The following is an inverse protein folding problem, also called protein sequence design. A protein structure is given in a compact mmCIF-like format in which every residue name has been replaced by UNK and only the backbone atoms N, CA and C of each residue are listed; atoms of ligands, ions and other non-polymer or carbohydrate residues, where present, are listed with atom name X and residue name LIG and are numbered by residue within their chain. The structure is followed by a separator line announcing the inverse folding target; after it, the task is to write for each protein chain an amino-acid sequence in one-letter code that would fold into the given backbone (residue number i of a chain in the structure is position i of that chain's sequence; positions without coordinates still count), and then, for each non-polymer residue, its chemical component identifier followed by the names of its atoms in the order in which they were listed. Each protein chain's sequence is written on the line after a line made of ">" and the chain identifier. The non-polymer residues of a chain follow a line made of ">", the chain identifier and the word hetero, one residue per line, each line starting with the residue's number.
data_IF_795338572224
#
_entry.id   IF_795338572224
#
_cell.length_a   1.000
_cell.length_b   1.000
_cell.length_c   1.000
_cell.angle_alpha   90.00
_cell.angle_beta   90.00
_cell.angle_gamma   90.00
#
_symmetry.space_group_name_H-M   'P 1'
#
loop_
_entity.id
_entity.type
_entity.pdbx_description
1 polymer ?
#
# COMPACT_ATOMS: atom_id res chain seq x y z
N UNK A 1 -3.77 -15.33 16.08
CA UNK A 1 -4.27 -14.15 16.83
C UNK A 1 -3.28 -12.76 17.07
N UNK A 2 -2.50 -13.14 18.05
CA UNK A 2 -1.87 -12.02 18.49
C UNK A 2 -1.03 -11.22 17.70
N UNK A 3 -0.10 -11.83 16.90
CA UNK A 3 1.03 -11.54 15.69
C UNK A 3 -0.04 -10.88 14.51
N UNK A 4 -0.91 -11.14 14.41
CA UNK A 4 -1.64 -10.44 13.29
C UNK A 4 -2.34 -8.86 13.70
N UNK A 5 -2.82 -8.90 15.01
CA UNK A 5 -3.23 -7.69 15.93
C UNK A 5 -1.90 -6.97 15.88
N UNK A 6 -0.78 -7.30 16.01
CA UNK A 6 0.59 -6.65 17.00
C UNK A 6 1.41 -5.90 14.95
N UNK A 7 0.95 -6.90 14.08
CA UNK A 7 1.49 -6.59 12.75
C UNK A 7 0.47 -5.32 12.09
N UNK A 8 -1.19 -5.19 12.54
CA UNK A 8 -1.91 -4.12 12.09
C UNK A 8 -1.66 -3.06 13.02
N UNK A 9 -1.02 -2.98 14.11
CA UNK A 9 -1.03 -1.73 15.07
C UNK A 9 0.47 -1.70 14.81
N UNK A 10 1.38 -2.26 14.10
CA UNK A 10 2.82 -1.53 13.73
C UNK A 10 2.11 -1.03 12.46
N UNK A 11 1.75 -1.71 11.63
CA UNK A 11 1.50 -0.82 10.36
C UNK A 11 0.82 0.34 10.52
N UNK A 12 -0.07 0.40 11.50
CA UNK A 12 -1.14 1.73 12.02
C UNK A 12 -0.01 3.00 12.51
N UNK A 13 0.92 2.62 13.05
CA UNK A 13 1.93 3.06 13.36
C UNK A 13 3.46 3.58 12.65
N UNK A 14 3.25 2.73 11.82
CA UNK A 14 4.71 3.47 10.66
C UNK A 14 3.97 3.62 9.11
N UNK A 15 3.18 3.84 9.50
CA UNK A 15 2.47 4.73 8.13
C UNK A 15 3.34 5.54 7.72
N UNK A 16 4.12 6.82 8.10
CA UNK A 16 4.60 7.85 7.51
C UNK A 16 6.23 7.08 7.13
N UNK A 17 6.81 6.11 7.68
CA UNK A 17 7.92 5.45 7.20
C UNK A 17 7.62 4.68 6.05
N UNK A 18 6.50 4.06 5.75
CA UNK A 18 6.32 3.78 4.49
C UNK A 18 5.55 4.82 3.84
N UNK A 19 5.45 5.93 3.64
CA UNK A 19 5.10 6.91 2.65
C UNK A 19 6.09 7.45 2.53
N UNK A 20 7.18 7.71 2.99
CA UNK A 20 8.90 8.30 2.88
C UNK A 20 9.00 7.47 1.98
N UNK A 21 9.38 6.14 1.99
CA UNK A 21 10.09 5.14 1.49
C UNK A 21 9.13 5.08 0.23
N UNK A 22 8.25 5.01 -0.11
CA UNK A 22 7.41 5.46 -1.00
C UNK A 22 7.92 5.94 -2.61
N UNK A 23 8.36 7.59 -1.46
CA UNK A 23 8.93 8.58 -2.17
C UNK A 23 10.20 8.69 -1.98
N UNK A 24 10.86 7.93 -1.83
CA UNK A 24 12.36 7.62 -1.79
C UNK A 24 12.32 6.91 -3.48
N UNK A 25 11.54 5.63 -3.41
CA UNK A 25 11.56 4.31 -4.45
C UNK A 25 11.43 5.46 -5.54
N UNK A 26 10.35 6.28 -5.65
CA UNK A 26 9.87 6.83 -6.89
C UNK A 26 10.58 7.55 -7.48
N UNK A 27 11.47 8.61 -6.71
CA UNK A 27 12.84 9.21 -6.37
C UNK A 27 13.73 8.82 -7.26
N UNK A 28 13.98 7.50 -7.02
CA UNK A 28 14.85 6.83 -7.30
C UNK A 28 14.92 6.35 -9.03
N UNK A 29 13.65 5.68 -8.99
CA UNK A 29 13.15 5.53 -10.36
C UNK A 29 13.28 6.83 -11.11
N UNK A 30 13.02 7.60 -10.56
CA UNK A 30 12.95 8.89 -11.86
C UNK A 30 14.32 9.61 -11.63
N UNK A 31 15.28 9.05 -11.02
CA UNK A 31 16.43 9.79 -11.35
C UNK A 31 17.17 8.19 -12.42
N UNK A 32 16.71 7.11 -12.43
CA UNK A 32 17.47 6.33 -12.99
C UNK A 32 16.65 6.01 -14.66
N UNK A 33 15.44 6.39 -14.40
CA UNK A 33 15.15 7.07 -16.25
C UNK A 33 16.07 8.11 -16.71
N UNK A 34 15.99 9.20 -15.77
CA UNK A 34 16.47 10.61 -16.41
C UNK A 34 18.42 10.47 -16.69
N UNK A 35 19.04 8.87 -16.04
CA UNK A 35 20.73 9.39 -16.35
C UNK A 35 21.20 8.52 -17.51
N UNK A 36 20.06 7.74 -18.50
CA UNK A 36 20.94 6.78 -19.28
C UNK A 36 20.01 7.19 -20.55
N UNK A 37 20.84 7.93 -21.13
CA UNK A 37 20.22 8.83 -22.53
C UNK A 37 21.01 8.18 -23.98
N UNK A 38 21.32 6.35 -23.44
CA UNK A 38 22.38 5.52 -24.43
C UNK A 38 21.45 4.28 -24.50
N UNK A 39 20.69 3.82 -26.14
CA UNK A 39 19.71 2.94 -26.65
C UNK A 39 20.43 1.15 -25.85
N UNK A 40 21.72 1.36 -25.45
CA UNK A 40 21.58 0.16 -24.65
C UNK A 40 21.79 -0.46 -23.50
N UNK A 41 21.95 0.60 -22.51
CA UNK A 41 21.74 1.28 -21.23
C UNK A 41 20.03 1.41 -20.87
N UNK A 42 19.03 1.13 -21.78
CA UNK A 42 17.57 1.97 -21.50
C UNK A 42 16.84 0.54 -21.19
N UNK A 43 17.28 -0.73 -22.02
CA UNK A 43 16.57 -1.67 -21.22
C UNK A 43 16.59 -2.36 -19.96
N UNK A 44 18.09 -2.42 -19.36
CA UNK A 44 18.68 -2.40 -17.93
C UNK A 44 17.89 -1.26 -17.01
N UNK A 45 18.32 -0.04 -17.23
CA UNK A 45 17.22 1.28 -16.73
C UNK A 45 16.03 1.06 -16.53
N UNK A 46 15.23 0.31 -17.45
CA UNK A 46 13.64 0.66 -17.77
C UNK A 46 13.13 -0.77 -16.59
N UNK A 47 14.16 -1.82 -16.68
CA UNK A 47 13.77 -3.18 -16.01
C UNK A 47 14.63 -2.89 -14.21
N UNK A 48 15.61 -2.23 -14.26
CA UNK A 48 15.76 -1.07 -12.30
C UNK A 48 14.38 -0.02 -12.18
N UNK A 49 14.30 0.78 -13.39
CA UNK A 49 13.29 1.32 -12.91
C UNK A 49 11.78 1.41 -12.34
N UNK A 50 11.55 0.02 -13.21
CA UNK A 50 10.56 -0.66 -13.35
C UNK A 50 10.08 -1.88 -11.72
N UNK A 51 11.30 -2.02 -11.09
CA UNK A 51 11.51 -3.07 -9.60
C UNK A 51 11.02 -1.50 -8.87
N UNK A 52 11.84 -0.34 -8.61
CA UNK A 52 11.87 0.80 -7.88
C UNK A 52 10.43 0.72 -7.71
N UNK A 53 9.69 1.13 -8.98
CA UNK A 53 8.22 1.49 -9.10
C UNK A 53 7.21 0.45 -8.25
N UNK A 54 7.41 -0.71 -8.77
CA UNK A 54 6.95 -1.62 -7.85
C UNK A 54 7.14 -2.10 -6.70
N UNK A 55 8.22 -1.47 -6.27
CA UNK A 55 8.17 -1.23 -4.83
C UNK A 55 7.77 0.37 -4.23
N UNK A 56 7.62 1.02 -4.55
CA UNK A 56 7.02 2.42 -4.62
C UNK A 56 5.79 1.98 -4.61
N UNK A 57 4.98 1.52 -5.03
CA UNK A 57 3.39 1.41 -5.42
C UNK A 57 3.40 0.26 -4.17
N UNK A 58 4.15 -0.49 -3.99
CA UNK A 58 3.60 -1.37 -2.53
C UNK A 58 3.77 -0.47 -1.39
N UNK A 59 5.00 0.33 -1.30
CA UNK A 59 4.64 0.80 -0.16
C UNK A 59 3.61 2.02 -0.18
N UNK A 60 3.44 2.59 -0.58
CA UNK A 60 1.86 3.92 -1.41
C UNK A 60 0.99 2.82 -0.53
N UNK A 61 0.96 1.64 -1.09
CA UNK A 61 -0.69 0.78 -0.72
C UNK A 61 -0.61 0.54 0.86
N UNK A 62 0.78 0.23 1.59
CA UNK A 62 0.85 -0.06 3.04
C UNK A 62 0.59 1.30 3.42
N UNK A 63 1.47 2.28 2.90
CA UNK A 63 0.94 3.42 3.67
C UNK A 63 -0.36 4.54 3.89
N UNK A 64 -1.16 3.85 3.12
CA UNK A 64 -2.84 4.03 3.06
C UNK A 64 -3.23 3.58 3.75
N UNK A 65 -3.52 2.26 3.71
CA UNK A 65 -3.48 1.00 4.26
C UNK A 65 -3.41 1.50 5.56
N UNK A 66 -1.96 1.15 6.22
CA UNK A 66 -1.91 1.74 7.79
C UNK A 66 -2.43 3.53 8.44
N UNK A 67 -2.20 4.48 7.33
CA UNK A 67 -3.05 6.03 7.67
C UNK A 67 -4.71 5.65 7.77
N UNK A 68 -5.48 4.31 7.13
CA UNK A 68 -6.86 4.32 7.11
C UNK A 68 -6.69 3.67 8.21
N UNK A 69 -6.43 2.56 8.66
CA UNK A 69 -6.49 1.30 10.12
C UNK A 69 -5.72 2.87 11.24
N UNK A 70 -5.34 3.72 11.18
CA UNK A 70 -4.71 4.26 12.38
C UNK A 70 -5.84 5.72 12.30
N UNK A 71 -6.61 5.94 11.41
CA UNK A 71 -7.77 6.42 11.62
C UNK A 71 -9.14 5.49 12.25
N UNK A 72 -9.59 4.32 12.38
CA UNK A 72 -10.59 3.63 12.87
C UNK A 72 -10.29 3.52 14.64
N UNK A 73 -11.31 3.27 14.97
CA UNK A 73 -11.47 3.07 16.67
C UNK A 73 -10.75 1.74 16.64
N UNK A 74 -9.54 0.71 15.99
CA UNK A 74 -9.21 -0.06 16.31
C UNK A 74 -8.85 -0.79 17.79
N UNK A 75 -9.76 -1.25 18.35
CA UNK A 75 -9.95 -2.01 19.84
C UNK A 75 -9.19 -1.70 21.15
N UNK A 76 -8.17 -0.53 20.95
CA UNK A 76 -7.80 -0.37 22.07
C UNK A 76 -8.19 0.54 22.88
N UNK A 77 -9.60 0.87 22.84
CA UNK A 77 -10.34 2.27 23.76
C UNK A 77 -11.68 1.22 23.68
N UNK A 78 -12.06 1.60 24.57
CA UNK A 78 -13.44 1.38 24.61
C UNK A 78 -14.22 2.41 23.27
N UNK A 79 -15.24 1.86 22.59
CA UNK A 79 -15.54 2.68 22.01
C UNK A 79 -16.23 3.92 21.85
N UNK A 80 -16.53 4.49 22.98
CA UNK A 80 -17.28 5.44 23.98
C UNK A 80 -16.09 6.54 23.85
N UNK A 81 -14.68 5.91 24.37
CA UNK A 81 -13.46 6.81 24.95
C UNK A 81 -12.88 7.27 23.56
N UNK A 82 -13.05 6.14 22.26
CA UNK A 82 -12.80 6.09 21.12
C UNK A 82 -13.05 7.30 20.24
N UNK A 83 -14.29 7.55 20.51
CA UNK A 83 -15.07 8.09 19.83
C UNK A 83 -15.10 9.78 20.40
N UNK A 84 -14.90 10.11 21.62
CA UNK A 84 -14.48 11.33 22.27
C UNK A 84 -13.80 12.01 21.77
N UNK A 85 -12.87 11.27 22.13
CA UNK A 85 -11.02 12.33 21.78
C UNK A 85 -10.59 11.72 20.05
N UNK A 86 -11.91 11.17 19.20
CA UNK A 86 -12.18 11.50 17.34
C UNK A 86 -13.41 12.80 17.25
N UNK A 87 -14.11 12.76 17.92
CA UNK A 87 -15.01 14.16 17.99
C UNK A 87 -15.58 14.57 18.94
N UNK A 88 -15.03 15.31 19.71
CA UNK A 88 -15.15 16.20 21.01
C UNK A 88 -16.44 16.61 20.71
N UNK A 89 -16.87 17.09 19.70
CA UNK A 89 -17.52 18.66 19.14
C UNK A 89 -19.12 17.84 19.17
N UNK A 90 -19.23 16.44 18.27
CA UNK A 90 -20.29 15.86 17.88
C UNK A 90 -20.86 14.65 18.74
N UNK A 91 -19.61 14.50 19.92
CA UNK A 91 -20.31 13.04 20.83
C UNK A 91 -21.36 13.66 21.63
N UNK A 92 -22.03 13.02 21.47
CA UNK A 92 -23.49 12.62 22.63
C UNK A 92 -23.45 11.60 23.39
N UNK A 93 -22.74 11.03 24.59
CA UNK A 93 -23.15 10.17 25.59
C UNK A 93 -24.75 9.45 25.48
N UNK A 94 -25.57 9.98 25.18
CA UNK A 94 -27.31 9.47 25.15
C UNK A 94 -27.19 9.29 23.67
N UNK A 95 -26.58 9.10 22.81
CA UNK A 95 -26.71 8.02 21.43
C UNK A 95 -25.83 7.45 21.39
N UNK A 96 -24.54 6.89 22.34
CA UNK A 96 -23.78 6.04 22.30
C UNK A 96 -23.30 5.81 21.26
N UNK A 97 -21.73 4.99 21.36
CA UNK A 97 -21.54 4.35 19.57
C UNK A 97 -22.58 3.67 19.06
N UNK A 98 -23.05 4.17 17.93
CA UNK A 98 -24.03 4.33 16.96
C UNK A 98 -24.32 2.66 16.94
N UNK A 99 -25.83 2.17 17.34
CA UNK A 99 -25.85 0.49 17.90
C UNK A 99 -25.94 -0.61 16.08
N UNK A 100 -25.53 0.79 15.29
CA UNK A 100 -25.44 0.28 14.21
C UNK A 100 -24.60 0.71 13.20
N UNK A 101 -23.40 0.78 14.21
CA UNK A 101 -22.31 1.16 13.76
C UNK A 101 -21.26 0.12 13.01
N UNK A 102 -20.55 -0.39 12.40
CA UNK A 102 -19.87 -1.05 11.57
C UNK A 102 -18.40 -1.17 11.39
N UNK A 103 -17.47 -1.68 11.44
CA UNK A 103 -16.25 -1.83 11.16
C UNK A 103 -15.93 -3.07 10.09
N UNK A 104 -15.43 -2.43 9.25
CA UNK A 104 -14.83 -3.58 8.23
C UNK A 104 -13.31 -3.05 7.87
N UNK A 105 -12.68 -4.41 7.32
CA UNK A 105 -11.19 -4.21 7.42
C UNK A 105 -11.38 -4.23 5.70
N UNK A 106 -11.82 -4.82 4.72
CA UNK A 106 -11.85 -4.16 3.53
C UNK A 106 -13.55 -4.29 2.79
N UNK A 107 -13.99 -3.16 2.14
CA UNK A 107 -12.98 -1.93 2.01
C UNK A 107 -12.78 -1.62 3.08
N UNK A 108 -11.62 -0.86 3.75
CA UNK A 108 -11.66 0.02 5.05
C UNK A 108 -12.59 0.96 5.70
N UNK A 109 -13.96 0.55 6.57
CA UNK A 109 -14.34 1.51 6.95
C UNK A 109 -14.46 0.89 8.55
N UNK A 110 -15.25 2.52 8.89
CA UNK A 110 -14.95 2.50 10.60
C UNK A 110 -16.59 3.85 10.30
N UNK A 111 -17.66 2.86 10.87
CA UNK A 111 -19.12 3.95 11.41
C UNK A 111 -19.74 4.08 12.88
N UNK A 112 -18.73 3.28 13.80
CA UNK A 112 -19.24 3.08 14.94
C UNK A 112 -19.47 4.87 15.91
N UNK A 113 -18.60 5.94 15.64
CA UNK A 113 -18.64 7.13 15.87
C UNK A 113 -19.97 7.64 14.93
N UNK A 114 -20.33 7.00 13.90
CA UNK A 114 -21.74 7.83 13.17
C UNK A 114 -21.10 7.96 11.97
N UNK A 115 -20.59 9.34 10.89
CA UNK A 115 -19.78 8.97 10.07
C UNK A 115 -18.71 8.24 9.66
N UNK A 116 -18.59 7.80 8.78
CA UNK A 116 -16.80 7.11 8.58
C UNK A 116 -15.81 7.59 8.88
N UNK A 117 -14.98 7.58 9.40
CA UNK A 117 -13.82 7.60 10.19
C UNK A 117 -12.64 7.69 9.15
N UNK A 118 -12.54 6.74 8.31
CA UNK A 118 -11.82 6.56 7.01
C UNK A 118 -11.91 7.50 5.78
N UNK A 119 -10.50 8.26 5.79
CA UNK A 119 -10.85 9.52 4.86
C UNK A 119 -11.11 8.40 3.25
N UNK A 120 -12.21 9.09 2.35
CA UNK A 120 -12.86 8.54 1.57
C UNK A 120 -11.50 7.99 0.12
N UNK A 121 -10.21 9.01 0.37
CA UNK A 121 -9.21 8.63 -0.42
C UNK A 121 -8.67 6.86 -0.36
N UNK A 122 -8.33 6.67 0.92
CA UNK A 122 -7.59 5.21 1.30
C UNK A 122 -8.05 4.06 0.23
N UNK A 123 -9.11 4.11 0.41
CA UNK A 123 -9.79 2.48 -0.28
C UNK A 123 -9.05 2.43 -1.73
N UNK A 124 -9.56 3.79 -2.60
CA UNK A 124 -9.41 3.73 -4.06
C UNK A 124 -7.47 4.15 -4.37
N UNK A 125 -7.00 4.65 -3.12
CA UNK A 125 -5.72 4.94 -3.09
C UNK A 125 -4.54 3.22 -2.90
N UNK A 126 -5.53 2.29 -2.19
CA UNK A 126 -4.73 0.77 -1.61
C UNK A 126 -5.20 0.34 -2.80
N UNK A 127 -6.04 0.27 -3.63
CA UNK A 127 -6.95 -0.53 -4.85
C UNK A 127 -5.83 -0.12 -5.99
N UNK A 128 -5.78 0.94 -6.22
CA UNK A 128 -4.81 1.41 -6.95
C UNK A 128 -3.73 1.24 -6.88
N UNK A 129 -2.58 0.96 -5.67
CA UNK A 129 -1.58 0.70 -5.55
C UNK A 129 -1.66 -0.80 -5.85
N UNK A 130 -2.30 -1.63 -5.72
CA UNK A 130 -1.99 -2.76 -5.54
C UNK A 130 -2.43 -3.43 -6.83
N UNK A 131 -3.07 -2.85 -7.87
CA UNK A 131 -3.31 -3.04 -9.57
C UNK A 131 -2.06 -2.58 -9.75
N UNK A 132 -1.62 -1.52 -9.91
CA UNK A 132 -0.21 -0.81 -10.36
C UNK A 132 0.80 -1.59 -9.94
N UNK A 133 1.35 -2.47 -8.61
CA UNK A 133 1.85 -3.41 -8.21
C UNK A 133 2.15 -4.89 -9.03
N UNK A 134 0.74 -5.29 -9.02
CA UNK A 134 0.80 -6.49 -9.68
C UNK A 134 1.05 -6.36 -11.14
N UNK A 135 0.20 -5.52 -12.16
CA UNK A 135 0.37 -4.69 -13.34
C UNK A 135 2.43 -4.45 -13.67
N UNK A 136 2.77 -4.07 -12.78
CA UNK A 136 4.36 -3.74 -12.37
C UNK A 136 5.07 -5.34 -12.81
N UNK A 137 4.75 -6.25 -11.93
CA UNK A 137 5.57 -7.42 -11.31
C UNK A 137 5.12 -8.51 -12.76
N UNK A 138 3.69 -8.44 -13.24
CA UNK A 138 3.79 -9.11 -14.39
C UNK A 138 4.33 -8.66 -15.46
N UNK A 139 4.25 -7.10 -15.78
CA UNK A 139 5.74 -6.79 -16.99
C UNK A 139 6.98 -7.30 -16.82
N UNK A 140 7.56 -6.98 -15.19
CA UNK A 140 8.34 -7.09 -15.09
C UNK A 140 9.34 -8.53 -15.33
N UNK A 141 7.98 -9.77 -14.75
CA UNK A 141 8.58 -11.17 -15.22
C UNK A 141 8.28 -11.43 -16.59
N UNK A 142 7.22 -11.17 -17.27
CA UNK A 142 7.49 -11.12 -18.87
C UNK A 142 8.41 -10.74 -19.70
N UNK A 143 9.14 -9.63 -19.24
CA UNK A 143 10.45 -8.93 -19.82
C UNK A 143 11.98 -10.06 -19.13
N UNK A 144 11.35 -10.49 -18.22
CA UNK A 144 12.34 -11.58 -17.69
C UNK A 144 12.63 -13.18 -18.27
N UNK A 145 11.24 -13.34 -18.76
CA UNK A 145 11.19 -14.85 -19.09
C UNK A 145 11.55 -14.53 -20.99
N UNK A 146 11.15 -13.51 -21.51
CA UNK A 146 11.56 -13.44 -23.10
C UNK A 146 12.98 -12.79 -23.06
N UNK A 147 13.99 -12.53 -21.81
CA UNK A 147 15.35 -11.95 -22.23
C UNK A 147 16.13 -13.96 -22.21
N UNK A 148 15.63 -14.52 -21.42
CA UNK A 148 16.55 -15.65 -21.47
C UNK A 148 16.90 -16.77 -22.38
N UNK A 149 18.04 -16.48 -22.94
CA UNK A 149 18.52 -17.28 -24.10
C UNK A 149 17.84 -19.04 -23.91
N UNK A 150 17.16 -19.43 -25.68
CA UNK A 150 16.73 -20.83 -25.59
C UNK A 150 18.10 -21.26 -25.00
N UNK A 151 18.04 -22.50 -24.12
CA UNK A 151 19.13 -23.23 -24.48
C UNK A 151 19.38 -23.59 -25.69
N UNK A 152 20.91 -23.62 -26.07
CA UNK A 152 21.90 -23.99 -27.28
C UNK A 152 21.23 -25.14 -27.57
N UNK A 153 20.16 -25.78 -28.38
CA UNK A 153 19.90 -26.95 -28.59
C UNK A 153 21.23 -27.80 -29.05
N UNK A 154 21.50 -29.26 -28.30
CA UNK A 154 22.12 -29.68 -28.51
C UNK A 154 22.83 -30.22 -30.21
N UNK A 155 23.18 -28.97 -30.47
CA UNK A 155 24.02 -29.50 -32.16
C UNK A 155 25.17 -30.13 -32.36
N UNK A 156 25.70 -30.51 -31.24
CA UNK A 156 26.86 -30.69 -31.06
C UNK A 156 26.93 -32.76 -31.32
N UNK A 157 25.77 -32.94 -32.03
CA UNK A 157 25.95 -34.76 -32.32
C UNK A 157 25.49 -35.16 -33.41
N UNK A 158 26.19 -34.34 -34.20
CA UNK A 158 25.87 -35.18 -35.71
C UNK A 158 27.63 -35.24 -36.71
#
# INVERSE_FOLDING_TARGET
>A
MLLVFLALVLLALAWPVFAAAALVFVVVALFALRRDPHLRGRAWALRRAGWFLAAGAAFTGAAAYGRGLAATTFGMLDPDDGCMLRRPEGYNHRSGASADGSSSMWPLRDTTCGPDLVPGYVNPLVAGSVVLFVVLLAVLILAEVRSRPLPAGDSARR
#
